data_IF_863328505350
#
_entry.id   IF_863328505350
#
_cell.length_a   1.000
_cell.length_b   1.000
_cell.length_c   1.000
_cell.angle_alpha   90.00
_cell.angle_beta   90.00
_cell.angle_gamma   90.00
#
_symmetry.space_group_name_H-M   'P 1'
#
loop_
_entity.id
_entity.type
_entity.pdbx_description
1 polymer ?
#
# COMPACT_ATOMS: atom_id res chain seq x y z
N UNK A 1 10.90 15.77 -10.14
CA UNK A 1 10.37 15.15 -9.03
C UNK A 1 10.83 13.87 -8.22
N UNK A 2 11.85 12.89 -8.87
CA UNK A 2 12.66 11.90 -8.47
C UNK A 2 13.27 12.36 -7.19
N UNK A 3 14.31 13.42 -7.09
CA UNK A 3 14.99 14.08 -6.09
C UNK A 3 13.86 14.71 -4.89
N UNK A 4 12.51 15.25 -5.09
CA UNK A 4 11.91 15.49 -4.67
C UNK A 4 11.12 14.48 -3.30
N UNK A 5 10.87 13.17 -4.21
CA UNK A 5 10.39 12.05 -3.39
C UNK A 5 11.42 11.46 -2.21
N UNK A 6 12.86 11.57 -3.02
CA UNK A 6 13.96 11.48 -2.03
C UNK A 6 13.70 11.79 -0.70
N UNK A 7 14.02 13.41 -0.91
CA UNK A 7 13.81 14.30 0.16
C UNK A 7 12.80 14.00 0.91
N UNK A 8 10.88 13.86 0.27
CA UNK A 8 9.93 13.32 1.13
C UNK A 8 10.08 12.44 2.28
N UNK A 9 10.77 11.50 1.64
CA UNK A 9 11.70 10.03 2.09
C UNK A 9 12.20 9.98 3.47
N UNK A 10 13.65 11.09 2.90
CA UNK A 10 14.19 11.34 3.89
C UNK A 10 13.72 12.66 5.50
N UNK A 11 12.51 12.98 5.28
CA UNK A 11 11.89 14.04 6.08
C UNK A 11 10.95 12.41 6.37
N UNK A 12 10.37 11.65 6.24
CA UNK A 12 9.28 10.68 6.27
C UNK A 12 10.09 9.69 7.78
N UNK A 13 11.41 9.48 7.58
CA UNK A 13 11.93 8.76 8.36
C UNK A 13 13.01 9.16 9.33
N UNK A 14 12.89 10.15 9.13
CA UNK A 14 13.94 11.26 10.34
C UNK A 14 13.41 10.68 11.76
N UNK A 15 14.40 10.94 12.24
CA UNK A 15 14.26 10.70 13.72
C UNK A 15 13.79 11.92 14.88
N UNK A 16 13.38 12.61 13.94
CA UNK A 16 13.22 13.73 15.10
C UNK A 16 11.81 14.51 14.62
N UNK A 17 10.92 14.94 15.24
CA UNK A 17 9.58 15.14 16.30
C UNK A 17 8.82 15.76 14.81
N UNK A 18 9.28 15.67 13.68
CA UNK A 18 8.57 16.22 12.81
C UNK A 18 8.61 15.01 11.42
N UNK A 19 8.87 13.90 11.68
CA UNK A 19 8.67 12.11 10.37
C UNK A 19 7.29 11.93 10.98
N UNK A 20 6.54 11.17 9.78
CA UNK A 20 5.63 10.37 9.86
C UNK A 20 6.02 9.16 10.74
N UNK A 21 6.99 8.71 10.77
CA UNK A 21 7.21 7.81 12.14
C UNK A 21 7.05 8.27 13.07
N UNK A 22 7.50 9.21 13.69
CA UNK A 22 7.42 10.23 15.10
C UNK A 22 6.38 10.55 15.26
N UNK A 23 5.68 10.74 14.45
CA UNK A 23 3.98 11.99 14.49
C UNK A 23 3.32 10.20 15.05
N UNK A 24 3.25 9.09 14.25
CA UNK A 24 2.77 7.63 14.55
C UNK A 24 3.08 7.71 15.77
N UNK A 25 4.25 7.92 16.30
CA UNK A 25 4.95 7.19 17.77
C UNK A 25 4.48 8.28 18.77
N UNK A 26 3.79 9.38 18.37
CA UNK A 26 3.13 10.29 19.81
C UNK A 26 2.26 9.79 20.24
N UNK A 27 2.01 10.13 22.20
CA UNK A 27 1.71 9.11 23.21
C UNK A 27 -0.41 9.48 22.81
N UNK A 28 -0.60 10.51 22.13
CA UNK A 28 -2.11 10.88 21.57
C UNK A 28 -2.75 9.35 20.95
N UNK A 29 -2.28 9.04 20.57
CA UNK A 29 -2.78 7.79 19.66
C UNK A 29 -1.91 6.21 20.15
N UNK A 30 -1.73 5.69 20.88
CA UNK A 30 -1.65 4.46 20.81
C UNK A 30 -1.66 3.00 19.93
N UNK A 31 -3.16 2.70 19.38
CA UNK A 31 -2.98 2.38 18.65
C UNK A 31 -2.60 2.21 16.86
N UNK A 32 -2.39 4.02 16.50
CA UNK A 32 -1.33 4.50 15.66
C UNK A 32 0.62 3.84 15.88
N UNK A 33 0.03 4.22 16.39
CA UNK A 33 1.69 3.32 16.84
C UNK A 33 2.33 1.82 16.91
N UNK A 34 0.61 0.82 16.89
CA UNK A 34 1.59 -0.09 16.34
C UNK A 34 1.36 -0.66 14.60
N UNK A 35 1.48 0.51 14.01
CA UNK A 35 1.62 0.55 12.98
C UNK A 35 2.70 0.72 12.08
N UNK A 36 3.81 1.23 12.89
CA UNK A 36 4.83 1.84 12.99
C UNK A 36 5.84 0.95 12.23
N UNK A 37 5.99 -0.27 12.68
CA UNK A 37 6.44 -1.80 11.81
C UNK A 37 6.35 -1.53 10.12
N UNK A 38 5.08 -1.35 10.00
CA UNK A 38 4.43 -1.88 9.10
C UNK A 38 4.80 -0.61 8.12
N UNK A 39 4.10 0.63 8.53
CA UNK A 39 4.73 1.89 7.68
C UNK A 39 6.28 2.11 7.37
N UNK A 40 6.98 1.96 8.45
CA UNK A 40 8.74 1.75 8.36
C UNK A 40 9.22 0.60 7.16
N UNK A 41 8.39 -0.38 7.56
CA UNK A 41 8.78 -1.51 6.07
C UNK A 41 8.22 -1.16 4.77
N UNK A 42 6.94 -0.26 4.41
CA UNK A 42 6.52 0.67 3.44
C UNK A 42 7.86 1.38 2.55
N UNK A 43 8.00 2.97 3.62
CA UNK A 43 9.14 3.71 3.60
C UNK A 43 10.34 2.51 2.99
N UNK A 44 10.55 1.85 4.26
CA UNK A 44 11.82 1.30 3.62
C UNK A 44 12.18 0.06 2.30
N UNK A 45 11.23 -0.46 1.93
CA UNK A 45 11.17 -0.53 0.19
C UNK A 45 11.05 0.09 -0.59
N UNK A 46 10.26 1.38 -0.47
CA UNK A 46 10.11 2.47 -1.34
C UNK A 46 11.50 2.96 -1.78
N UNK A 47 12.33 3.11 -0.34
CA UNK A 47 13.93 3.59 -0.90
C UNK A 47 14.58 2.65 -1.23
N UNK A 48 14.24 1.36 -0.94
CA UNK A 48 14.95 0.25 -1.62
C UNK A 48 15.16 0.13 -3.25
N UNK A 49 13.78 0.50 -3.34
CA UNK A 49 13.59 0.01 -5.00
C UNK A 49 14.09 1.13 -5.37
N UNK A 50 14.03 2.75 -5.16
CA UNK A 50 14.16 4.07 -5.80
C UNK A 50 15.13 3.73 -7.18
N UNK A 51 16.22 3.46 -6.55
CA UNK A 51 17.19 3.31 -7.45
C UNK A 51 17.48 2.19 -8.27
N UNK A 52 16.64 0.84 -7.91
CA UNK A 52 16.90 -0.55 -8.51
C UNK A 52 15.62 -0.75 -9.57
N UNK A 53 14.27 -0.07 -9.73
CA UNK A 53 13.06 0.18 -10.52
C UNK A 53 13.28 0.91 -11.39
N UNK A 54 12.87 1.20 -12.55
CA UNK A 54 12.32 1.97 -13.44
C UNK A 54 11.41 3.18 -12.82
N UNK A 55 11.57 4.16 -12.41
CA UNK A 55 10.63 5.42 -12.15
C UNK A 55 10.05 6.12 -13.28
N UNK A 56 8.55 6.22 -13.05
CA UNK A 56 7.49 6.40 -14.37
C UNK A 56 6.46 7.83 -13.40
N UNK A 57 6.93 8.69 -14.30
CA UNK A 57 5.86 9.92 -14.08
C UNK A 57 4.81 9.87 -14.80
N UNK A 58 3.25 9.87 -14.10
CA UNK A 58 2.28 9.30 -15.55
C UNK A 58 1.13 10.05 -14.79
N UNK A 59 0.26 10.32 -15.21
CA UNK A 59 -1.39 10.87 -15.15
C UNK A 59 -1.88 9.86 -15.51
N UNK A 60 -1.98 8.91 -16.36
CA UNK A 60 -2.67 7.78 -16.61
C UNK A 60 -3.39 7.30 -15.39
N UNK A 61 -5.06 7.51 -16.28
CA UNK A 61 -6.31 6.62 -15.42
C UNK A 61 -5.85 5.13 -14.40
N UNK A 62 -5.09 4.85 -15.77
CA UNK A 62 -4.90 3.17 -15.04
C UNK A 62 -3.41 2.64 -15.42
N UNK A 63 -2.65 2.54 -14.22
CA UNK A 63 -1.37 1.70 -14.77
C UNK A 63 -1.33 0.59 -14.94
N UNK A 64 0.19 -0.02 -15.92
CA UNK A 64 0.18 -1.35 -16.47
C UNK A 64 0.86 -1.67 -15.01
N UNK A 65 0.63 -2.97 -15.10
CA UNK A 65 1.18 -4.02 -14.06
C UNK A 65 2.77 -4.36 -14.45
N UNK A 66 3.23 -3.75 -14.27
CA UNK A 66 4.91 -3.33 -14.43
C UNK A 66 5.65 -3.18 -13.11
N UNK A 67 6.75 -3.86 -13.23
CA UNK A 67 7.55 -3.68 -11.85
C UNK A 67 8.40 -2.31 -12.01
N UNK A 68 8.12 -0.62 -11.00
CA UNK A 68 8.36 0.35 -11.35
C UNK A 68 7.56 1.09 -9.94
N UNK A 69 8.39 2.34 -10.03
CA UNK A 69 7.53 3.39 -8.92
C UNK A 69 7.28 4.81 -9.64
N UNK A 70 5.58 4.67 -9.38
CA UNK A 70 4.61 5.40 -10.50
C UNK A 70 4.53 6.95 -9.58
N UNK A 71 4.70 7.49 -9.79
CA UNK A 71 4.29 9.31 -9.79
C UNK A 71 3.45 9.81 -10.31
N UNK A 72 2.29 10.25 -9.64
CA UNK A 72 1.17 11.06 -10.05
C UNK A 72 1.01 12.35 -9.50
N UNK A 73 2.16 13.32 -10.14
CA UNK A 73 1.99 14.81 -9.76
C UNK A 73 0.83 14.83 -9.20
N UNK A 74 -0.40 15.17 -10.00
CA UNK A 74 -1.59 15.72 -10.02
C UNK A 74 -2.65 15.41 -8.95
N UNK A 75 -2.28 13.81 -8.44
CA UNK A 75 -3.23 13.35 -7.66
C UNK A 75 -2.66 13.18 -6.33
N UNK A 76 -1.40 13.48 -6.36
CA UNK A 76 -0.54 13.54 -5.54
C UNK A 76 0.14 12.17 -4.91
N UNK A 77 -0.04 11.18 -5.60
CA UNK A 77 0.48 9.60 -5.23
C UNK A 77 1.55 9.25 -5.73
N UNK A 78 2.32 8.20 -5.04
CA UNK A 78 3.04 7.23 -5.65
C UNK A 78 2.92 5.66 -5.48
N UNK A 79 3.06 4.89 -6.45
CA UNK A 79 2.91 3.50 -6.28
C UNK A 79 3.97 2.98 -6.31
N UNK A 80 4.79 2.53 -5.56
CA UNK A 80 5.73 0.81 -5.87
C UNK A 80 5.18 -0.44 -6.19
N UNK A 81 5.14 -0.59 -7.75
CA UNK A 81 4.93 -2.36 -8.29
C UNK A 81 6.36 -2.90 -7.71
N UNK A 82 6.50 -3.38 -6.86
CA UNK A 82 7.60 -4.73 -6.28
C UNK A 82 7.54 -5.92 -6.90
N UNK A 83 8.70 -6.17 -7.39
CA UNK A 83 8.23 -7.79 -8.29
C UNK A 83 8.71 -8.88 -6.78
N UNK A 84 7.90 -9.81 -6.70
CA UNK A 84 8.05 -10.74 -5.89
C UNK A 84 8.34 -11.93 -6.39
N UNK A 85 9.30 -13.00 -6.07
CA UNK A 85 9.53 -13.76 -6.64
C UNK A 85 9.06 -15.39 -5.87
N UNK A 86 8.77 -16.34 -6.05
CA UNK A 86 8.24 -17.58 -5.75
C UNK A 86 8.70 -17.49 -4.46
N UNK A 87 8.13 -17.64 -2.87
CA UNK A 87 8.37 -17.47 -1.48
C UNK A 87 9.28 -16.17 -1.05
N UNK A 88 9.64 -15.82 -1.77
CA UNK A 88 10.05 -14.27 -1.38
C UNK A 88 9.19 -13.48 -0.60
N UNK A 89 8.13 -13.21 -0.53
CA UNK A 89 6.73 -12.27 -0.41
C UNK A 89 6.96 -11.96 1.36
N UNK A 90 7.24 -12.73 2.35
CA UNK A 90 7.14 -12.61 3.59
C UNK A 90 8.87 -12.29 4.01
N UNK A 91 9.75 -12.61 3.15
CA UNK A 91 10.81 -11.82 3.67
C UNK A 91 11.39 -10.46 2.59
N UNK A 92 10.48 -10.63 1.77
CA UNK A 92 10.99 -8.77 1.27
C UNK A 92 9.65 -8.04 2.32
N UNK A 93 8.53 -8.29 2.32
CA UNK A 93 7.82 -7.51 3.21
C UNK A 93 6.87 -8.13 4.32
N UNK A 94 7.48 -8.43 5.62
CA UNK A 94 7.03 -9.40 6.30
C UNK A 94 6.09 -8.84 7.07
N UNK A 95 6.06 -7.35 7.63
CA UNK A 95 5.33 -7.12 8.36
C UNK A 95 3.67 -6.94 7.60
N UNK A 96 3.76 -6.03 6.53
CA UNK A 96 2.89 -6.10 4.93
C UNK A 96 2.13 -6.92 5.00
N UNK A 97 2.85 -8.20 4.95
CA UNK A 97 2.33 -10.01 4.80
C UNK A 97 1.50 -10.51 5.83
N UNK A 98 1.60 -10.24 6.99
CA UNK A 98 0.93 -10.50 8.37
C UNK A 98 -0.42 -11.03 8.35
N UNK A 99 -1.16 -10.20 7.83
CA UNK A 99 -2.66 -10.46 7.63
C UNK A 99 -2.92 -11.44 6.18
N UNK A 100 -1.64 -11.89 5.35
CA UNK A 100 -2.14 -12.64 4.44
C UNK A 100 -2.83 -14.49 4.71
N UNK A 101 -4.15 -14.38 4.60
CA UNK A 101 -4.53 -15.80 5.21
C UNK A 101 -3.79 -17.07 4.12
N UNK A 102 -3.61 -16.76 3.24
CA UNK A 102 -3.33 -18.18 2.12
C UNK A 102 -2.14 -18.24 2.35
N UNK A 103 -1.02 -19.70 2.85
CA UNK A 103 0.21 -19.47 2.79
C UNK A 103 0.80 -19.79 1.14
N UNK A 104 -0.25 -20.65 0.44
CA UNK A 104 0.01 -20.75 -0.86
C UNK A 104 0.12 -20.05 -1.90
N UNK A 105 -0.89 -18.82 -1.71
CA UNK A 105 -1.03 -17.61 -2.33
C UNK A 105 0.09 -16.91 -2.19
N UNK A 106 1.28 -16.36 -0.85
CA UNK A 106 1.93 -16.27 -0.23
C UNK A 106 2.53 -16.53 -0.52
N UNK A 107 3.60 -17.65 -1.41
CA UNK A 107 4.42 -18.68 -1.84
C UNK A 107 4.47 -18.52 -3.17
N UNK A 108 3.21 -17.47 -4.06
CA UNK A 108 3.78 -17.95 -5.76
C UNK A 108 3.96 -16.40 -5.69
N UNK A 109 4.81 -16.22 -7.23
CA UNK A 109 4.91 -15.30 -7.58
C UNK A 109 4.36 -14.00 -8.01
N UNK A 110 4.67 -12.75 -7.98
CA UNK A 110 3.75 -11.84 -8.18
C UNK A 110 4.45 -9.85 -8.23
N UNK A 111 3.50 -9.48 -7.91
CA UNK A 111 3.63 -7.53 -8.11
C UNK A 111 2.79 -7.31 -6.51
N UNK A 112 3.86 -7.06 -6.12
CA UNK A 112 3.38 -6.01 -4.43
C UNK A 112 2.88 -4.62 -4.79
N UNK A 113 1.88 -4.08 -4.97
CA UNK A 113 1.32 -2.78 -4.89
C UNK A 113 1.23 -2.07 -3.47
N UNK A 114 2.69 -1.14 -3.25
CA UNK A 114 2.77 -0.44 -2.27
C UNK A 114 2.41 1.16 -2.48
N UNK A 115 0.97 1.55 -1.83
CA UNK A 115 1.21 3.33 -2.64
C UNK A 115 1.36 4.08 -1.37
N UNK A 116 1.27 5.04 -1.77
CA UNK A 116 1.65 6.38 -0.92
C UNK A 116 0.91 7.81 -1.45
N UNK A 117 0.42 7.95 -0.19
CA UNK A 117 -0.24 9.46 -0.65
C UNK A 117 0.74 10.59 -0.09
N UNK A 118 0.87 12.00 -1.10
CA UNK A 118 1.55 13.10 -1.11
C UNK A 118 0.58 14.06 -0.03
N UNK A 119 0.71 14.44 1.00
CA UNK A 119 -0.14 15.00 1.85
C UNK A 119 0.57 16.39 2.16
N UNK A 120 -0.23 17.77 2.19
CA UNK A 120 0.04 18.94 2.96
C UNK A 120 -0.61 19.37 3.76
N UNK A 121 0.32 19.42 5.02
CA UNK A 121 -0.29 20.06 6.13
C UNK A 121 0.76 20.94 7.12
N UNK A 122 0.05 21.90 7.84
CA UNK A 122 0.96 23.09 8.22
C UNK A 122 2.08 23.50 7.26
N UNK A 123 2.26 24.30 5.84
CA UNK A 123 2.62 24.18 4.93
C UNK A 123 4.21 23.13 4.64
N UNK A 124 3.95 22.23 5.42
CA UNK A 124 4.66 20.82 5.00
C UNK A 124 4.27 20.03 3.69
N UNK A 125 5.17 19.16 3.04
CA UNK A 125 4.75 17.67 2.52
C UNK A 125 4.95 16.78 3.25
N UNK A 126 3.50 15.64 3.09
CA UNK A 126 4.49 14.32 3.96
C UNK A 126 4.01 13.43 2.96
N UNK A 127 4.65 12.12 2.93
CA UNK A 127 4.77 11.26 2.00
C UNK A 127 4.53 10.01 3.36
N UNK A 128 3.45 9.88 2.73
CA UNK A 128 2.06 8.92 3.91
C UNK A 128 1.67 7.41 3.13
N UNK A 129 2.63 6.60 4.13
CA UNK A 129 2.11 4.96 3.28
C UNK A 129 0.36 5.58 3.68
N UNK A 130 -0.20 4.20 2.33
CA UNK A 130 -1.38 4.07 2.49
C UNK A 130 -1.50 2.95 3.84
N UNK A 131 -2.99 2.35 4.29
CA UNK A 131 -3.38 1.88 5.44
C UNK A 131 -3.35 0.51 4.58
N UNK A 132 -3.48 0.44 2.84
CA UNK A 132 -3.58 -0.73 2.45
C UNK A 132 -2.37 -0.96 1.24
N UNK A 133 -2.50 -2.86 1.26
CA UNK A 133 -1.27 -2.74 -0.07
C UNK A 133 -2.04 -4.01 -1.36
N UNK A 134 -1.93 -4.06 -1.77
CA UNK A 134 -2.44 -5.38 -3.32
C UNK A 134 -1.49 -6.29 -3.92
N UNK A 135 -1.47 -7.38 -3.54
CA UNK A 135 -0.74 -8.38 -4.05
C UNK A 135 -1.46 -8.89 -5.72
N UNK A 136 -0.88 -8.82 -6.62
CA UNK A 136 -1.52 -9.35 -7.98
C UNK A 136 -0.39 -10.44 -7.81
N UNK A 137 -1.23 -11.66 -7.94
CA UNK A 137 -0.42 -13.15 -7.74
C UNK A 137 -0.30 -13.38 -9.53
N UNK A 138 1.03 -13.76 -9.65
CA UNK A 138 1.44 -14.22 -11.43
C UNK A 138 1.69 -12.70 -11.72
N UNK A 139 1.56 -11.20 -11.34
CA UNK A 139 1.47 -10.25 -12.04
C UNK A 139 0.51 -10.03 -12.87
N UNK A 140 -0.54 -11.05 -12.99
CA UNK A 140 -1.71 -10.62 -12.77
C UNK A 140 -3.44 -9.77 -12.11
N UNK A 141 -3.83 -8.78 -13.49
CA UNK A 141 -4.85 -8.59 -12.51
C UNK A 141 -6.55 -9.27 -11.97
N UNK A 142 -6.59 -10.91 -12.80
CA UNK A 142 -7.92 -11.41 -12.12
C UNK A 142 -7.35 -12.04 -10.35
N UNK A 143 -5.53 -11.69 -10.29
CA UNK A 143 -5.79 -12.78 -9.19
C UNK A 143 -5.17 -11.61 -7.64
N UNK A 144 -5.97 -10.20 -7.60
CA UNK A 144 -5.32 -9.39 -6.79
C UNK A 144 -6.08 -9.48 -5.23
N UNK A 145 -5.20 -9.91 -4.61
CA UNK A 145 -5.65 -10.18 -3.35
C UNK A 145 -5.11 -8.80 -2.35
N UNK A 146 -6.09 -8.01 -1.73
CA UNK A 146 -5.70 -6.79 -0.68
C UNK A 146 -5.30 -7.27 0.63
N UNK A 147 -4.36 -6.63 1.19
CA UNK A 147 -3.55 -6.01 2.49
C UNK A 147 -3.64 -5.09 2.89
N UNK A 148 -4.69 -5.82 4.56
CA UNK A 148 -4.37 -4.83 5.17
C UNK A 148 -3.04 -4.30 6.24
N UNK A 149 -2.30 -3.27 5.62
CA UNK A 149 -1.15 -2.69 6.22
C UNK A 149 -1.15 -1.88 7.61
N UNK A 150 -1.80 -0.75 7.13
CA UNK A 150 -2.03 0.06 9.02
C UNK A 150 -3.40 -0.30 9.62
N UNK A 151 -3.83 -1.33 10.35
CA UNK A 151 -4.69 -1.60 11.43
C UNK A 151 -5.27 -0.55 12.09
N UNK A 152 -4.75 0.14 12.68
CA UNK A 152 -5.61 1.44 13.29
C UNK A 152 -6.61 2.35 12.58
N UNK A 153 -6.97 1.62 11.54
CA UNK A 153 -7.76 2.44 10.45
C UNK A 153 -9.06 1.50 10.81
N UNK A 154 -9.03 0.26 11.20
CA UNK A 154 -9.98 -0.67 11.84
C UNK A 154 -10.49 -0.02 13.14
N UNK A 155 -10.29 0.69 13.60
CA UNK A 155 -10.76 1.68 14.78
C UNK A 155 -11.86 2.47 14.50
N UNK A 156 -11.64 3.28 13.02
CA UNK A 156 -13.04 3.86 12.55
C UNK A 156 -13.76 2.77 12.12
N UNK A 157 -15.39 3.08 12.54
CA UNK A 157 -16.55 2.16 11.84
C UNK A 157 -16.50 2.24 10.56
N UNK A 158 -16.28 2.99 9.80
CA UNK A 158 -15.93 3.50 8.38
C UNK A 158 -15.58 2.52 7.61
N UNK A 159 -14.38 1.51 8.38
CA UNK A 159 -13.42 0.51 7.47
C UNK A 159 -13.44 -0.64 8.51
N UNK A 160 -15.04 -0.93 9.06
CA UNK A 160 -14.94 -1.99 9.72
C UNK A 160 -15.23 -3.20 8.25
N UNK A 161 -15.95 -2.82 7.01
CA UNK A 161 -15.39 -4.23 5.86
C UNK A 161 -14.12 -3.03 5.45
N UNK A 162 -12.99 -3.33 5.36
CA UNK A 162 -11.81 -2.76 4.43
C UNK A 162 -11.47 -3.18 3.43
N UNK A 163 -11.87 -4.05 2.49
CA UNK A 163 -11.18 -4.94 1.70
C UNK A 163 -12.02 -4.58 0.71
N UNK A 164 -13.65 -3.55 0.37
CA UNK A 164 -13.89 -2.96 -0.22
C UNK A 164 -13.50 -1.89 -0.73
N UNK A 165 -13.32 -1.01 0.81
CA UNK A 165 -12.65 0.13 0.54
C UNK A 165 -11.27 0.57 0.14
N UNK A 166 -10.85 -0.54 0.55
CA UNK A 166 -9.07 -0.28 -0.30
C UNK A 166 -8.86 -0.96 -1.38
N UNK A 167 -10.13 -1.48 -2.32
CA UNK A 167 -10.35 -2.02 -3.67
C UNK A 167 -10.29 -0.80 -4.27
N UNK A 168 -11.31 0.35 -3.57
CA UNK A 168 -12.09 1.70 -4.07
C UNK A 168 -10.79 3.03 -4.42
N UNK A 169 -10.38 2.65 -3.10
CA UNK A 169 -9.07 3.51 -2.85
C UNK A 169 -7.75 3.39 -3.79
N UNK A 170 -7.79 2.09 -4.09
CA UNK A 170 -6.59 1.15 -4.82
C UNK A 170 -6.82 1.95 -6.72
N UNK A 171 -8.31 1.33 -6.75
CA UNK A 171 -8.77 1.93 -8.11
C UNK A 171 -8.68 3.63 -8.07
N UNK A 172 -8.53 4.62 -7.29
CA UNK A 172 -8.05 5.97 -7.19
C UNK A 172 -6.74 5.99 -7.43
N UNK A 173 -6.08 5.25 -7.29
CA UNK A 173 -4.55 5.02 -7.12
C UNK A 173 -3.86 4.34 -9.15
N UNK A 174 -5.41 4.17 -9.45
CA UNK A 174 -4.84 4.09 -11.00
C UNK A 174 -4.86 2.11 -11.19
N UNK A 175 -5.00 1.67 -10.18
CA UNK A 175 -4.18 0.10 -9.77
C UNK A 175 -5.77 -0.70 -10.66
N UNK A 176 -5.67 -1.55 -11.38
CA UNK A 176 -6.64 -2.43 -11.44
C UNK A 176 -7.54 -3.40 -10.65
N UNK A 177 -8.68 -2.84 -10.13
CA UNK A 177 -9.43 -3.61 -9.08
C UNK A 177 -10.64 -4.30 -9.51
N UNK A 178 -10.95 -4.13 -10.73
CA UNK A 178 -12.39 -4.45 -11.37
C UNK A 178 -12.90 -5.80 -10.70
N UNK A 179 -12.05 -6.90 -11.19
CA UNK A 179 -12.04 -8.03 -11.08
C UNK A 179 -11.68 -9.06 -9.27
N UNK A 180 -11.52 -8.26 -8.52
CA UNK A 180 -11.06 -8.41 -6.82
C UNK A 180 -12.42 -7.49 -6.44
N UNK A 181 -13.38 -6.55 -6.95
CA UNK A 181 -14.32 -6.33 -6.08
C UNK A 181 -15.33 -7.41 -6.98
N UNK A 182 -15.73 -7.33 -8.50
CA UNK A 182 -16.47 -8.79 -8.44
C UNK A 182 -17.24 -9.86 -7.97
N UNK A 183 -15.21 -10.25 -7.84
CA UNK A 183 -15.08 -11.65 -6.39
C UNK A 183 -15.89 -11.59 -4.85
N UNK A 184 -15.40 -10.61 -4.65
CA UNK A 184 -16.11 -10.28 -2.97
C UNK A 184 -17.37 -9.83 -3.23
N UNK A 185 -18.23 -8.84 -4.31
CA UNK A 185 -19.01 -9.51 -4.27
C UNK A 185 -20.10 -10.73 -3.77
N UNK A 186 -19.46 -11.32 -4.57
CA UNK A 186 -20.05 -12.68 -4.99
C UNK A 186 -20.21 -13.61 -3.55
N UNK A 187 -18.98 -13.24 -2.75
CA UNK A 187 -19.22 -13.79 -1.52
C UNK A 187 -19.61 -13.29 -0.28
N UNK A 188 -19.77 -11.70 -0.29
CA UNK A 188 -20.97 -10.90 0.12
C UNK A 188 -22.48 -11.95 0.22
N UNK A 189 -22.87 -11.76 -1.22
CA UNK A 189 -23.78 -12.26 -1.55
C UNK A 189 -24.43 -13.94 -1.08
N UNK A 190 -23.16 -14.54 -1.20
CA UNK A 190 -23.31 -16.34 -0.42
C UNK A 190 -23.26 -16.32 1.13
N UNK A 191 -22.65 -15.49 1.73
CA UNK A 191 -22.72 -15.10 3.36
C UNK A 191 -24.49 -14.86 3.69
N UNK A 192 -25.14 -14.28 2.43
CA UNK A 192 -26.08 -13.39 2.94
C UNK A 192 -27.75 -14.14 2.59
N UNK A 193 -27.03 -15.20 1.53
CA UNK A 193 -28.10 -16.32 0.61
C UNK A 193 -28.30 -17.30 1.89
N UNK A 194 -27.08 -17.99 3.09
CA UNK A 194 -27.59 -19.12 3.77
C UNK A 194 -28.24 -18.43 5.21
N UNK A 195 -28.83 -17.64 5.60
CA UNK A 195 -29.56 -17.24 6.82
C UNK A 195 -30.67 -17.76 6.37
#
# INVERSE_FOLDING_TARGET
MRNELLHLLDVAEAAEAGSVLALMGGKSNPHVAQDIPVAAEMLGLLRHFMDRLPYQATEDASLALAPGIYVRSTSRQVIALVPIQAGELDLVAYWLCQGFQSPKLASMPGLLAIPFSIEEHDDQRWLIPEWFALFYVDASVEHCVPLLALRSVLDDSRFSDWVPAALARAASFGLSTDKAVLAAERVVVQKSGAA
#
